data_IF_593754137838
#
_entry.id   IF_593754137838
#
_cell.length_a   1.000
_cell.length_b   1.000
_cell.length_c   1.000
_cell.angle_alpha   90.00
_cell.angle_beta   90.00
_cell.angle_gamma   90.00
#
_symmetry.space_group_name_H-M   'P 1'
#
loop_
_entity.id
_entity.type
_entity.pdbx_description
1 polymer ?
#
# COMPACT_ATOMS: atom_id res chain seq x y z
N UNK A 1 -7.07 -15.47 -21.71
CA UNK A 1 -6.37 -16.64 -21.22
C UNK A 1 -4.70 -16.09 -21.58
N UNK A 2 -3.88 -16.05 -20.16
CA UNK A 2 -1.85 -15.98 -20.78
C UNK A 2 -1.51 -16.65 -21.91
N UNK A 3 -0.30 -16.39 -22.45
CA UNK A 3 0.08 -16.33 -23.83
C UNK A 3 1.22 -17.91 -23.86
N UNK A 4 0.74 -19.12 -24.30
CA UNK A 4 0.91 -20.05 -23.85
C UNK A 4 2.58 -20.60 -23.95
N UNK A 5 3.34 -19.36 -24.28
CA UNK A 5 4.83 -19.28 -24.75
C UNK A 5 5.29 -18.53 -23.30
N UNK A 6 4.55 -17.70 -22.58
CA UNK A 6 4.88 -17.62 -21.39
C UNK A 6 4.45 -18.67 -20.13
N UNK A 7 3.61 -19.85 -20.54
CA UNK A 7 3.53 -20.89 -19.23
C UNK A 7 4.35 -21.71 -19.88
N UNK A 8 5.06 -21.72 -20.62
CA UNK A 8 6.54 -22.78 -21.47
C UNK A 8 7.90 -22.15 -20.86
N UNK A 9 7.58 -21.30 -20.54
CA UNK A 9 9.18 -20.36 -20.38
C UNK A 9 9.67 -20.50 -19.15
N UNK A 10 11.32 -20.67 -19.20
CA UNK A 10 11.80 -20.20 -17.73
C UNK A 10 12.76 -19.25 -17.66
N UNK A 11 13.09 -18.84 -16.60
CA UNK A 11 13.76 -17.30 -16.55
C UNK A 11 15.12 -18.14 -15.36
N UNK A 12 15.93 -17.17 -15.30
CA UNK A 12 16.95 -17.21 -14.81
C UNK A 12 16.74 -15.83 -13.27
N UNK A 13 16.11 -16.67 -12.22
CA UNK A 13 15.82 -15.92 -10.31
C UNK A 13 16.92 -16.22 -9.61
N UNK A 14 17.29 -14.78 -9.84
CA UNK A 14 18.53 -14.74 -8.40
C UNK A 14 17.56 -15.47 -7.06
N UNK A 15 18.14 -16.23 -6.12
CA UNK A 15 17.80 -16.50 -4.67
C UNK A 15 18.85 -16.69 -3.95
N UNK A 16 18.52 -16.53 -2.51
CA UNK A 16 19.66 -16.68 -1.65
C UNK A 16 20.68 -17.76 -1.91
N UNK A 17 20.24 -18.85 -2.52
CA UNK A 17 21.50 -20.03 -2.84
C UNK A 17 22.07 -19.63 -4.18
N UNK A 18 21.70 -18.64 -4.94
CA UNK A 18 22.19 -18.21 -6.24
C UNK A 18 21.18 -18.59 -7.42
N UNK A 19 21.56 -18.33 -8.36
CA UNK A 19 20.87 -18.12 -9.98
C UNK A 19 20.11 -19.31 -9.69
N UNK A 20 18.65 -19.68 -9.97
CA UNK A 20 18.00 -20.69 -10.37
C UNK A 20 16.99 -20.24 -11.45
N UNK A 21 16.76 -21.80 -11.96
CA UNK A 21 15.92 -21.80 -13.39
C UNK A 21 14.48 -22.25 -13.19
N UNK A 22 13.40 -21.06 -13.27
CA UNK A 22 12.06 -21.21 -12.19
C UNK A 22 11.30 -20.72 -14.20
N UNK A 23 10.21 -21.15 -13.14
CA UNK A 23 8.73 -20.68 -14.64
C UNK A 23 8.81 -19.33 -14.70
N UNK A 24 8.96 -19.12 -16.14
CA UNK A 24 8.24 -17.19 -16.47
C UNK A 24 7.08 -16.58 -15.74
N UNK A 25 5.80 -17.95 -15.56
CA UNK A 25 4.71 -17.18 -14.95
C UNK A 25 3.98 -18.37 -14.44
N UNK A 26 3.07 -19.02 -13.24
CA UNK A 26 3.10 -19.95 -13.05
C UNK A 26 1.19 -19.31 -12.01
N UNK A 27 0.65 -20.14 -12.12
CA UNK A 27 -0.85 -19.95 -11.36
C UNK A 27 -0.71 -19.30 -10.12
N UNK A 28 -1.03 -18.61 -9.42
CA UNK A 28 -1.13 -18.43 -8.24
C UNK A 28 -2.13 -17.91 -7.54
N UNK A 29 -2.72 -18.86 -6.00
CA UNK A 29 -4.02 -19.29 -5.55
C UNK A 29 -4.42 -17.75 -5.11
N UNK A 30 -5.54 -17.62 -4.98
CA UNK A 30 -6.40 -16.11 -4.71
C UNK A 30 -5.77 -15.83 -3.44
N UNK A 31 -5.89 -16.41 -2.44
CA UNK A 31 -5.58 -16.45 -0.96
C UNK A 31 -4.29 -16.15 -0.67
N UNK A 32 -3.42 -16.18 -1.60
CA UNK A 32 -2.08 -15.36 -1.60
C UNK A 32 -1.30 -14.56 -2.86
N UNK A 33 -2.62 -13.71 -2.95
CA UNK A 33 -2.48 -12.19 -3.48
C UNK A 33 -1.94 -11.57 -2.65
N UNK A 34 -1.81 -11.56 -1.31
CA UNK A 34 -1.41 -10.38 -0.66
C UNK A 34 0.04 -10.98 -0.25
N UNK A 35 0.78 -11.78 -1.24
CA UNK A 35 2.34 -12.16 -1.10
C UNK A 35 3.30 -11.31 -1.54
N UNK A 36 3.77 -10.65 -0.42
CA UNK A 36 4.87 -9.47 -1.03
C UNK A 36 6.09 -10.25 -1.71
N UNK A 37 6.45 -9.50 -3.10
CA UNK A 37 7.48 -9.87 -3.78
C UNK A 37 8.75 -9.02 -3.36
N UNK A 38 9.86 -9.35 -2.31
CA UNK A 38 10.78 -8.76 -1.73
C UNK A 38 12.31 -8.65 -2.92
N UNK A 39 12.41 -9.43 -3.43
CA UNK A 39 13.77 -9.55 -4.62
C UNK A 39 13.91 -8.73 -4.80
N UNK A 40 15.34 -7.72 -4.77
CA UNK A 40 15.59 -6.56 -5.54
C UNK A 40 16.20 -7.16 -7.34
N UNK A 41 16.76 -8.18 -6.97
CA UNK A 41 17.96 -8.56 -8.27
C UNK A 41 16.89 -9.19 -9.69
N UNK A 42 15.53 -9.81 -9.01
CA UNK A 42 14.64 -10.33 -9.45
C UNK A 42 13.17 -9.46 -9.65
N UNK A 43 12.91 -8.78 -10.32
CA UNK A 43 11.15 -7.93 -10.39
C UNK A 43 10.36 -9.33 -10.60
N UNK A 44 9.69 -9.54 -9.50
CA UNK A 44 8.15 -10.16 -9.20
C UNK A 44 6.77 -9.37 -9.27
N UNK A 45 5.98 -9.51 -10.16
CA UNK A 45 4.37 -9.17 -9.88
C UNK A 45 3.78 -10.56 -10.08
N UNK A 46 2.31 -10.11 -9.03
CA UNK A 46 1.29 -10.66 -9.37
C UNK A 46 -0.07 -10.40 -9.89
N UNK A 47 -0.56 -10.96 -11.03
CA UNK A 47 -1.35 -10.16 -11.73
C UNK A 47 -2.67 -10.69 -12.00
N UNK A 48 -3.95 -10.21 -11.20
CA UNK A 48 -5.51 -11.04 -11.67
C UNK A 48 -6.26 -9.94 -12.37
N UNK A 49 -6.82 -10.89 -12.91
CA UNK A 49 -7.91 -10.09 -14.07
C UNK A 49 -9.15 -10.52 -13.36
N UNK A 50 -10.17 -9.21 -13.46
CA UNK A 50 -11.12 -8.90 -12.47
C UNK A 50 -12.48 -8.48 -13.41
N UNK A 51 -13.41 -8.77 -13.27
CA UNK A 51 -14.89 -8.48 -14.03
C UNK A 51 -15.19 -6.74 -13.74
N UNK A 52 -14.86 -6.43 -12.43
CA UNK A 52 -14.82 -5.16 -12.75
C UNK A 52 -14.26 -4.18 -11.45
N UNK A 53 -14.30 -3.10 -11.33
CA UNK A 53 -13.78 -2.29 -10.16
C UNK A 53 -14.02 -2.53 -8.91
N UNK A 54 -15.09 -3.38 -8.56
CA UNK A 54 -15.91 -3.82 -7.10
C UNK A 54 -14.81 -4.63 -6.77
N UNK A 55 -14.74 -5.56 -7.63
CA UNK A 55 -13.46 -6.49 -7.66
C UNK A 55 -12.19 -6.51 -7.29
N UNK A 56 -11.83 -5.67 -7.49
CA UNK A 56 -10.39 -5.01 -7.62
C UNK A 56 -10.35 -4.39 -6.30
N UNK A 57 -10.96 -3.63 -5.77
CA UNK A 57 -11.09 -2.83 -4.55
C UNK A 57 -11.12 -4.40 -3.27
N UNK A 58 -12.56 -4.80 -3.63
CA UNK A 58 -12.54 -5.61 -2.49
C UNK A 58 -11.70 -6.89 -2.12
N UNK A 59 -10.50 -7.25 -3.35
CA UNK A 59 -9.48 -7.87 -3.02
C UNK A 59 -8.55 -7.32 -2.76
N UNK A 60 -8.18 -6.17 -2.83
CA UNK A 60 -7.19 -5.34 -2.46
C UNK A 60 -7.50 -4.92 -0.99
N UNK A 61 -8.94 -4.51 -0.41
CA UNK A 61 -9.30 -4.37 1.01
C UNK A 61 -8.87 -5.83 1.47
N UNK A 62 -9.11 -6.79 0.67
CA UNK A 62 -9.04 -8.38 2.03
C UNK A 62 -6.95 -8.53 2.17
N UNK A 63 -6.52 -8.45 0.55
CA UNK A 63 -5.04 -9.36 1.02
C UNK A 63 -4.20 -8.49 0.84
N UNK A 64 -4.55 -6.91 0.29
CA UNK A 64 -2.93 -6.31 0.26
C UNK A 64 -2.96 -5.72 1.56
N UNK A 65 -1.61 -5.53 1.80
CA UNK A 65 -1.40 -4.62 3.38
C UNK A 65 -1.55 -3.17 3.23
N UNK A 66 -2.88 -2.71 2.38
CA UNK A 66 -3.52 -1.42 2.79
C UNK A 66 -2.63 -0.18 3.19
N UNK A 67 -1.16 0.05 2.61
CA UNK A 67 -0.47 0.79 2.51
C UNK A 67 -0.78 1.57 1.40
N UNK A 68 -0.71 1.36 -0.47
CA UNK A 68 -0.38 2.28 -1.11
C UNK A 68 -1.46 1.80 -2.39
N UNK A 69 -2.18 2.77 -3.21
CA UNK A 69 -2.98 1.98 -4.78
C UNK A 69 -2.85 3.13 -5.25
N UNK A 70 -2.85 2.75 -6.52
CA UNK A 70 -3.35 3.47 -7.80
C UNK A 70 -4.33 2.85 -8.86
N UNK A 71 -5.82 3.71 -9.18
CA UNK A 71 -6.19 3.45 -10.03
C UNK A 71 -5.86 4.31 -11.27
N UNK A 72 -5.97 3.42 -12.77
CA UNK A 72 -5.20 4.63 -13.87
C UNK A 72 -6.65 4.33 -14.81
N UNK A 73 -7.37 5.22 -14.61
CA UNK A 73 -8.88 5.77 -15.15
C UNK A 73 -9.15 6.67 -15.34
N UNK A 74 -9.31 7.28 -16.97
CA UNK A 74 -10.01 8.58 -17.33
C UNK A 74 -11.46 9.00 -16.64
N UNK A 75 -12.09 8.22 -16.07
CA UNK A 75 -13.31 8.39 -15.58
C UNK A 75 -13.38 8.82 -14.23
N UNK A 76 -13.67 9.99 -13.92
CA UNK A 76 -13.61 10.94 -12.70
C UNK A 76 -14.42 10.40 -12.39
N UNK A 77 -15.75 9.64 -12.54
CA UNK A 77 -16.53 8.67 -11.42
C UNK A 77 -16.12 7.74 -10.74
N UNK A 78 -15.10 7.47 -11.90
CA UNK A 78 -14.39 5.81 -10.78
C UNK A 78 -13.74 6.46 -10.35
N UNK A 79 -12.55 7.22 -10.36
CA UNK A 79 -11.76 7.99 -9.20
C UNK A 79 -11.87 8.02 -7.96
N UNK A 80 -13.29 8.73 -8.30
CA UNK A 80 -14.22 9.27 -6.66
C UNK A 80 -14.39 8.26 -6.04
N UNK A 81 -15.25 6.76 -6.79
CA UNK A 81 -15.66 5.76 -6.22
C UNK A 81 -14.85 4.68 -5.74
N UNK A 82 -13.57 4.76 -6.71
CA UNK A 82 -12.68 4.24 -5.96
C UNK A 82 -11.59 4.69 -4.73
N UNK A 83 -11.89 6.19 -4.74
CA UNK A 83 -11.41 6.76 -3.37
C UNK A 83 -11.75 6.52 -2.24
N UNK A 84 -13.71 6.78 -1.88
CA UNK A 84 -13.83 6.47 -1.24
C UNK A 84 -13.94 5.34 -0.47
N UNK A 85 -13.77 4.10 -1.63
CA UNK A 85 -13.92 2.64 -0.73
C UNK A 85 -12.65 2.11 -0.57
N UNK A 86 -11.65 2.61 -1.03
CA UNK A 86 -10.30 1.38 -1.45
C UNK A 86 -9.73 2.08 0.41
N UNK A 87 -9.40 1.13 0.91
CA UNK A 87 -8.98 0.84 2.59
C UNK A 87 -7.31 1.57 2.10
N UNK A 88 -6.52 2.53 1.76
CA UNK A 88 -5.62 2.76 1.73
C UNK A 88 -4.72 4.08 2.03
N UNK A 89 -4.39 4.49 3.24
CA UNK A 89 -4.00 6.07 3.19
C UNK A 89 -3.24 6.71 1.85
N UNK A 90 -2.83 6.09 1.22
CA UNK A 90 -2.28 6.87 -0.24
C UNK A 90 -2.82 6.39 -1.42
N UNK A 91 -3.63 6.92 -1.56
CA UNK A 91 -4.33 6.74 -3.43
C UNK A 91 -3.82 7.77 -4.30
N UNK A 92 -4.13 7.10 -5.21
CA UNK A 92 -2.88 7.97 -6.55
C UNK A 92 -3.91 7.64 -7.93
N UNK A 93 -2.83 8.13 -8.70
CA UNK A 93 -3.65 7.62 -10.51
C UNK A 93 -2.61 7.30 -11.52
N UNK A 94 -1.26 6.82 -10.44
CA UNK A 94 -0.21 6.39 -11.62
C UNK A 94 1.08 6.18 -11.00
N UNK A 95 2.27 5.96 -10.41
CA UNK A 95 2.87 5.52 -9.95
C UNK A 95 3.05 4.95 -8.16
N UNK A 96 2.99 4.20 -8.02
CA UNK A 96 2.94 4.32 -6.13
C UNK A 96 4.40 4.76 -5.52
N UNK A 97 5.43 5.12 -6.01
CA UNK A 97 6.28 5.26 -5.55
C UNK A 97 6.86 6.88 -5.15
N UNK A 98 5.53 7.42 -5.47
CA UNK A 98 5.84 8.63 -4.95
C UNK A 98 5.31 8.75 -3.32
N UNK A 99 4.85 7.74 -2.87
CA UNK A 99 4.93 7.67 -1.55
C UNK A 99 6.07 7.93 -0.80
N UNK A 100 6.79 8.98 -0.26
CA UNK A 100 8.16 9.00 0.06
C UNK A 100 8.12 10.41 0.51
N UNK A 101 8.21 11.37 1.41
CA UNK A 101 8.28 12.29 2.32
C UNK A 101 8.91 13.04 1.65
N UNK A 102 10.20 12.70 0.73
CA UNK A 102 10.67 13.71 0.49
C UNK A 102 10.40 14.40 -1.16
N UNK A 103 10.15 13.22 -1.88
CA UNK A 103 8.94 13.23 -3.25
C UNK A 103 7.79 13.81 -2.80
N UNK A 104 7.10 13.42 -1.73
CA UNK A 104 5.67 14.24 -1.56
C UNK A 104 5.65 15.29 -0.47
N UNK A 105 6.46 15.57 -0.05
CA UNK A 105 6.29 17.20 1.55
C UNK A 105 7.32 17.90 0.68
N UNK A 106 9.01 17.27 0.34
CA UNK A 106 9.76 18.00 0.35
C UNK A 106 10.63 18.18 1.60
N UNK A 107 10.46 16.99 2.36
CA UNK A 107 10.72 16.79 3.66
C UNK A 107 11.82 15.86 3.82
N UNK A 108 12.59 15.74 4.66
CA UNK A 108 13.21 14.05 5.29
C UNK A 108 12.11 13.26 6.06
N UNK A 109 11.95 12.41 5.72
CA UNK A 109 10.95 11.29 6.07
C UNK A 109 11.66 10.28 7.43
N UNK A 110 10.63 10.39 8.94
CA UNK A 110 11.25 9.36 9.29
C UNK A 110 10.78 8.23 9.38
N UNK A 111 9.46 8.03 8.54
CA UNK A 111 9.25 6.54 8.20
C UNK A 111 7.33 6.92 7.58
N UNK A 112 7.07 5.95 7.16
CA UNK A 112 5.83 5.39 6.44
C UNK A 112 5.13 5.16 7.54
N UNK A 113 3.20 5.14 7.06
CA UNK A 113 2.59 4.55 8.50
C UNK A 113 1.15 4.21 7.91
N UNK A 114 0.75 2.69 7.79
CA UNK A 114 -0.51 1.96 7.00
C UNK A 114 -1.09 2.06 8.70
N UNK A 115 -0.13 2.08 9.79
CA UNK A 115 -1.24 2.10 11.40
C UNK A 115 -1.98 0.94 11.43
N UNK A 116 -3.46 0.65 11.10
CA UNK A 116 -4.14 0.01 11.49
C UNK A 116 -5.02 -0.62 10.15
N UNK A 117 -4.32 -1.17 8.96
CA UNK A 117 -4.34 -1.73 7.78
C UNK A 117 -5.11 -0.35 6.98
N UNK A 118 -4.34 0.61 7.05
CA UNK A 118 -4.17 1.88 6.20
C UNK A 118 -5.26 2.73 6.73
N UNK A 119 -5.65 2.47 8.02
CA UNK A 119 -6.44 3.64 8.86
C UNK A 119 -5.63 4.38 9.35
N UNK A 120 -5.92 5.70 9.64
CA UNK A 120 -4.78 7.15 9.94
C UNK A 120 -5.20 7.17 11.38
N UNK A 121 -4.60 7.43 12.68
CA UNK A 121 -4.60 8.15 14.00
C UNK A 121 -4.11 9.28 14.02
N UNK A 122 -5.01 10.43 13.41
CA UNK A 122 -4.62 12.00 14.30
C UNK A 122 -3.70 12.26 13.33
N UNK A 123 -2.74 11.77 12.63
CA UNK A 123 -1.86 12.45 11.60
C UNK A 123 -2.06 12.27 10.01
N UNK A 124 -1.36 12.27 9.72
CA UNK A 124 -0.33 11.73 7.92
C UNK A 124 0.49 10.42 8.20
N UNK A 125 -0.17 9.53 7.19
CA UNK A 125 0.61 8.71 6.94
C UNK A 125 2.17 8.52 6.67
N UNK A 126 2.63 9.69 6.12
CA UNK A 126 3.95 10.01 6.14
C UNK A 126 4.36 10.79 7.70
N UNK A 127 5.28 10.31 8.72
CA UNK A 127 5.76 10.95 9.34
C UNK A 127 7.01 11.96 9.09
N UNK A 128 7.09 13.31 9.18
CA UNK A 128 8.04 14.06 9.40
C UNK A 128 8.24 15.00 10.43
N UNK A 129 9.94 15.69 10.58
CA UNK A 129 9.68 15.97 11.99
C UNK A 129 9.01 16.79 12.52
N UNK A 130 8.50 17.72 11.71
CA UNK A 130 7.33 18.63 12.00
C UNK A 130 6.18 18.06 12.31
N UNK A 131 6.11 17.34 12.10
CA UNK A 131 4.38 15.72 12.32
C UNK A 131 4.61 15.16 14.11
N UNK A 132 6.14 15.67 14.62
CA UNK A 132 6.09 14.52 15.79
C UNK A 132 6.23 15.22 16.93
N UNK A 133 4.94 15.33 17.50
CA UNK A 133 4.58 16.66 18.88
C UNK A 133 4.03 15.71 19.87
N UNK A 134 4.13 15.75 21.26
CA UNK A 134 3.34 15.15 22.08
C UNK A 134 2.38 16.04 22.69
N UNK A 135 0.90 16.12 23.49
CA UNK A 135 0.29 16.55 24.00
C UNK A 135 0.38 16.22 25.45
N UNK A 136 0.90 17.14 26.15
CA UNK A 136 0.71 16.86 27.44
C UNK A 136 0.06 17.77 28.58
N UNK A 137 -1.30 17.37 29.13
CA UNK A 137 -2.54 18.25 29.47
C UNK A 137 -1.81 18.37 30.95
N UNK A 138 -1.80 19.54 31.94
CA UNK A 138 -1.89 20.08 32.68
C UNK A 138 -3.05 20.54 33.47
N UNK A 139 -3.19 20.51 34.41
CA UNK A 139 -4.72 21.07 35.15
C UNK A 139 -4.00 21.68 36.24
N UNK A 140 -4.16 23.05 36.89
CA UNK A 140 -3.57 23.65 38.53
C UNK A 140 -4.75 23.87 38.68
N UNK A 141 -5.46 23.34 39.95
CA UNK A 141 -6.16 23.44 40.67
C UNK A 141 -5.77 24.31 42.03
N UNK A 142 -6.85 25.54 42.11
CA UNK A 142 -6.46 26.70 43.25
C UNK A 142 -7.59 26.91 44.16
N UNK A 143 -8.64 26.38 43.69
CA UNK A 143 -10.07 26.39 44.58
C UNK A 143 -10.56 24.86 44.72
N UNK A 144 -10.32 24.47 45.69
CA UNK A 144 -10.96 23.30 46.24
C UNK A 144 -12.13 23.30 46.28
N UNK A 145 -13.03 23.98 46.47
CA UNK A 145 -14.29 24.07 45.81
C UNK A 145 -15.02 23.71 44.57
N UNK A 146 -14.27 23.70 43.30
CA UNK A 146 -14.80 23.67 42.06
C UNK A 146 -15.12 21.91 42.00
N UNK A 147 -16.13 21.57 41.63
CA UNK A 147 -16.73 20.40 41.28
C UNK A 147 -16.99 20.16 39.44
N UNK A 148 -17.08 19.22 39.35
CA UNK A 148 -17.56 19.00 38.21
C UNK A 148 -18.89 19.46 37.56
#
# INVERSE_FOLDING_TARGET
>A
PLPQDWLAATVEVFRAEGYQTEAQAEPLAEDQLGREWEWEETPEVSLKIVDDLDSAIALFNRYSPQFTVSLISESAEAQERFYNAVNAPFVGNGITRWVDGQYALNKPELGLSNWESGRLFARSAILSGDGVFTIRSRMTQVDLGVKR
#
